data_IF_748843176464
#
_entry.id   IF_748843176464
#
_cell.length_a   1.000
_cell.length_b   1.000
_cell.length_c   1.000
_cell.angle_alpha   90.00
_cell.angle_beta   90.00
_cell.angle_gamma   90.00
#
_symmetry.space_group_name_H-M   'P 1'
#
loop_
_entity.id
_entity.type
_entity.pdbx_description
1 polymer ?
#
# COMPACT_ATOMS: atom_id res chain seq x y z
N UNK A 1 54.08 -9.47 -11.51
CA UNK A 1 53.19 -9.94 -10.50
C UNK A 1 52.13 -8.47 -10.90
N UNK A 2 51.69 -7.48 -11.13
CA UNK A 2 50.79 -6.52 -11.44
C UNK A 2 49.89 -7.01 -12.24
N UNK A 3 50.23 -7.44 -13.75
CA UNK A 3 49.39 -8.30 -15.05
C UNK A 3 48.94 -9.18 -14.36
N UNK A 4 49.86 -10.20 -13.53
CA UNK A 4 49.16 -11.10 -13.11
C UNK A 4 47.42 -10.48 -12.40
N UNK A 5 48.04 -10.25 -11.32
CA UNK A 5 46.96 -9.75 -10.07
C UNK A 5 45.77 -9.00 -11.05
N UNK A 6 46.28 -8.07 -12.32
CA UNK A 6 44.92 -7.34 -13.22
C UNK A 6 44.10 -8.67 -13.71
N UNK A 7 44.86 -9.67 -13.84
CA UNK A 7 43.54 -10.37 -14.67
C UNK A 7 43.07 -11.53 -13.61
N UNK A 8 43.87 -11.57 -13.27
CA UNK A 8 42.74 -12.29 -11.67
C UNK A 8 41.69 -11.55 -11.28
N UNK A 9 41.45 -10.07 -11.06
CA UNK A 9 40.91 -9.08 -10.67
C UNK A 9 39.57 -9.35 -11.61
N UNK A 10 40.52 -9.17 -12.70
CA UNK A 10 39.49 -9.20 -13.94
C UNK A 10 38.27 -10.14 -14.02
N UNK A 11 39.20 -11.25 -14.13
CA UNK A 11 38.67 -13.04 -14.04
C UNK A 11 37.37 -12.89 -12.84
N UNK A 12 37.76 -12.29 -11.35
CA UNK A 12 37.37 -12.61 -10.48
C UNK A 12 35.72 -11.67 -10.75
N UNK A 13 35.91 -10.00 -11.17
CA UNK A 13 34.96 -9.52 -11.63
C UNK A 13 34.09 -10.16 -12.54
N UNK A 14 34.57 -10.63 -13.79
CA UNK A 14 33.56 -11.31 -14.97
C UNK A 14 32.98 -12.24 -13.99
N UNK A 15 33.39 -13.50 -13.67
CA UNK A 15 32.95 -14.33 -12.66
C UNK A 15 32.05 -14.49 -11.78
N UNK A 16 32.47 -13.06 -11.33
CA UNK A 16 31.07 -12.57 -10.10
C UNK A 16 30.00 -11.83 -10.87
N UNK A 17 30.04 -11.17 -11.76
CA UNK A 17 29.22 -10.51 -12.48
C UNK A 17 28.23 -11.64 -13.48
N UNK A 18 28.64 -12.82 -13.94
CA UNK A 18 27.87 -13.63 -14.50
C UNK A 18 27.07 -14.44 -13.51
N UNK A 19 27.64 -14.65 -12.55
CA UNK A 19 27.13 -15.37 -11.23
C UNK A 19 26.07 -15.04 -10.78
N UNK A 20 26.54 -13.66 -10.19
CA UNK A 20 25.41 -13.06 -9.45
C UNK A 20 24.28 -12.08 -10.30
N UNK A 21 24.99 -11.74 -11.37
CA UNK A 21 23.87 -10.56 -12.42
C UNK A 21 23.03 -11.56 -13.01
N UNK A 22 23.54 -12.57 -13.24
CA UNK A 22 22.91 -13.65 -14.47
C UNK A 22 22.36 -14.96 -13.78
N UNK A 23 22.81 -15.50 -13.30
CA UNK A 23 22.83 -16.93 -13.24
C UNK A 23 22.14 -16.79 -12.06
N UNK A 24 22.18 -16.13 -11.19
CA UNK A 24 20.92 -15.98 -9.71
C UNK A 24 20.21 -15.33 -10.09
N UNK A 25 20.60 -14.44 -10.80
CA UNK A 25 19.19 -13.79 -11.27
C UNK A 25 17.98 -14.49 -12.03
N UNK A 26 18.84 -15.40 -13.10
CA UNK A 26 17.48 -15.93 -14.23
C UNK A 26 16.91 -17.14 -13.24
N UNK A 27 17.58 -17.51 -12.41
CA UNK A 27 17.23 -18.78 -11.38
C UNK A 27 15.93 -19.05 -10.29
N UNK A 28 16.45 -17.66 -9.76
CA UNK A 28 15.71 -17.17 -9.34
C UNK A 28 14.25 -16.80 -9.43
N UNK A 29 14.43 -16.11 -10.66
CA UNK A 29 13.01 -15.75 -11.50
C UNK A 29 12.33 -16.69 -12.06
N UNK A 30 13.12 -17.93 -12.36
CA UNK A 30 12.85 -19.20 -13.04
C UNK A 30 11.75 -19.93 -11.65
N UNK A 31 12.59 -20.06 -10.74
CA UNK A 31 11.51 -20.47 -9.42
C UNK A 31 10.52 -19.80 -9.29
N UNK A 32 10.79 -18.77 -8.93
CA UNK A 32 9.62 -18.03 -8.65
C UNK A 32 8.43 -17.91 -9.66
N UNK A 33 8.63 -17.88 -11.08
CA UNK A 33 7.32 -18.16 -12.28
C UNK A 33 6.73 -19.75 -11.83
N UNK A 34 7.90 -20.78 -11.65
CA UNK A 34 7.29 -22.11 -12.07
C UNK A 34 6.33 -22.58 -10.07
N UNK A 35 6.91 -21.71 -9.40
CA UNK A 35 6.41 -21.86 -8.22
C UNK A 35 5.11 -20.79 -7.19
N UNK A 36 5.54 -19.70 -7.58
CA UNK A 36 4.77 -18.50 -7.18
C UNK A 36 4.14 -17.40 -8.23
N UNK A 37 4.20 -18.16 -9.65
CA UNK A 37 3.69 -17.43 -10.63
C UNK A 37 2.72 -15.97 -10.42
N UNK A 38 1.42 -16.34 -9.52
CA UNK A 38 0.85 -15.06 -9.31
C UNK A 38 1.78 -13.83 -8.94
N UNK A 39 1.99 -14.11 -7.72
CA UNK A 39 3.16 -13.13 -6.78
C UNK A 39 4.35 -12.67 -8.03
N UNK A 40 5.03 -13.59 -8.54
CA UNK A 40 6.01 -13.11 -9.60
C UNK A 40 5.37 -12.15 -10.85
N UNK A 41 4.38 -11.66 -11.12
CA UNK A 41 3.63 -11.53 -11.84
C UNK A 41 2.97 -10.13 -11.15
N UNK A 42 3.34 -10.00 -9.87
CA UNK A 42 2.96 -9.09 -8.99
C UNK A 42 1.32 -8.80 -8.81
N UNK A 43 0.65 -10.04 -8.58
CA UNK A 43 -0.41 -10.45 -7.93
C UNK A 43 -1.76 -9.56 -8.48
N UNK A 44 -1.40 -8.85 -10.19
CA UNK A 44 -2.32 -8.27 -10.45
C UNK A 44 -3.38 -8.94 -11.34
N UNK A 45 -4.76 -7.90 -10.54
CA UNK A 45 -6.02 -8.64 -11.25
C UNK A 45 -6.75 -7.83 -11.69
N UNK A 46 -8.05 -7.67 -11.83
CA UNK A 46 -8.33 -6.87 -12.97
C UNK A 46 -9.29 -5.26 -12.36
N UNK A 47 -8.63 -4.89 -11.38
CA UNK A 47 -9.07 -3.77 -10.74
C UNK A 47 -7.73 -3.03 -10.13
N UNK A 48 -6.55 -4.25 -10.23
CA UNK A 48 -5.76 -3.42 -9.76
C UNK A 48 -4.45 -4.66 -9.06
N UNK A 49 -3.34 -4.42 -8.27
CA UNK A 49 -2.75 -5.50 -7.36
C UNK A 49 -2.89 -5.20 -6.02
N UNK A 50 -2.73 -6.39 -5.05
CA UNK A 50 -2.93 -6.76 -3.97
C UNK A 50 -1.79 -5.96 -3.08
N UNK A 51 -0.71 -5.89 -3.85
CA UNK A 51 0.88 -5.86 -3.67
C UNK A 51 0.77 -4.11 -3.45
N UNK A 52 -0.47 -3.11 -3.99
CA UNK A 52 0.12 -1.53 -4.16
C UNK A 52 -1.13 -0.83 -3.63
N UNK A 53 -0.99 -0.08 -2.86
CA UNK A 53 -2.60 0.86 -2.83
C UNK A 53 -3.18 1.73 -3.80
N UNK A 54 -4.39 1.77 -3.99
CA UNK A 54 -4.92 2.42 -5.15
C UNK A 54 -5.82 3.44 -4.53
N UNK A 55 -6.40 3.96 -5.94
CA UNK A 55 -6.50 5.58 -5.76
C UNK A 55 -8.13 5.38 -5.14
N UNK A 56 -8.78 5.20 -4.13
CA UNK A 56 -9.85 5.37 -3.84
C UNK A 56 -11.00 6.44 -3.38
N UNK A 57 -10.86 7.68 -4.10
CA UNK A 57 -11.12 9.11 -3.75
C UNK A 57 -13.02 8.83 -3.37
N UNK A 58 -13.62 7.94 -4.31
CA UNK A 58 -15.47 8.14 -3.72
C UNK A 58 -15.63 7.78 -2.39
N UNK A 59 -16.13 8.54 -1.64
CA UNK A 59 -17.00 8.08 -0.46
C UNK A 59 -17.74 6.62 -0.34
N UNK A 60 -18.43 6.17 -1.66
CA UNK A 60 -18.47 4.60 -1.65
C UNK A 60 -17.97 3.83 -1.06
N UNK A 61 -16.82 3.76 -1.43
CA UNK A 61 -15.38 3.21 -1.92
C UNK A 61 -14.37 3.24 0.30
N UNK A 62 -13.90 1.81 0.84
CA UNK A 62 -12.97 2.22 1.78
C UNK A 62 -11.74 2.96 0.88
N UNK A 63 -11.54 3.87 1.68
CA UNK A 63 -9.95 4.30 1.25
C UNK A 63 -8.70 3.84 2.31
N UNK A 64 -7.58 3.49 1.56
CA UNK A 64 -6.33 3.10 2.02
C UNK A 64 -5.80 4.45 2.69
N UNK A 65 -4.69 4.16 2.97
CA UNK A 65 -3.40 5.43 3.60
C UNK A 65 -3.33 6.48 2.62
N UNK A 66 -3.15 7.72 3.36
CA UNK A 66 -2.45 8.66 2.19
C UNK A 66 -1.36 8.34 1.54
N UNK A 67 -0.79 8.35 0.50
CA UNK A 67 0.16 8.26 -0.29
C UNK A 67 1.23 9.42 -0.28
N UNK A 68 2.44 9.38 -0.20
CA UNK A 68 3.28 10.74 -0.12
C UNK A 68 3.59 11.47 -1.07
N UNK A 69 3.34 10.94 -2.74
CA UNK A 69 2.88 11.62 -3.58
C UNK A 69 1.73 12.87 -3.83
N UNK A 70 0.84 12.35 -3.06
CA UNK A 70 -0.51 12.74 -2.88
C UNK A 70 -0.44 14.41 -1.92
N UNK A 71 -1.17 14.29 -1.17
CA UNK A 71 -1.51 15.47 -0.20
C UNK A 71 -0.26 16.08 0.65
N UNK A 72 1.25 15.14 0.58
CA UNK A 72 2.33 15.65 1.19
C UNK A 72 3.67 16.05 0.21
N UNK A 73 3.02 16.22 -1.27
CA UNK A 73 3.91 16.63 -1.93
C UNK A 73 3.26 17.78 -2.34
N UNK A 74 2.14 18.51 -2.48
CA UNK A 74 1.79 19.45 -2.82
C UNK A 74 0.53 20.19 -1.97
N UNK A 75 0.80 20.61 -1.08
CA UNK A 75 -0.29 21.77 -0.47
C UNK A 75 -1.21 22.30 -1.16
N UNK A 76 -2.56 21.60 -1.60
CA UNK A 76 -3.57 21.90 -2.31
C UNK A 76 -4.51 20.93 -3.05
N UNK A 77 -2.91 19.92 -3.16
CA UNK A 77 -4.19 18.60 -3.99
C UNK A 77 -4.78 18.10 -3.01
N UNK A 78 -6.19 17.06 -3.61
CA UNK A 78 -6.79 16.17 -2.75
C UNK A 78 -6.26 15.52 -2.03
N UNK A 79 -6.44 15.66 -0.94
CA UNK A 79 -5.51 14.87 0.42
C UNK A 79 -5.93 13.22 0.27
N UNK A 80 -7.21 13.38 -0.22
CA UNK A 80 -7.31 11.44 -0.32
C UNK A 80 -6.93 10.92 -1.88
N UNK A 81 -6.54 12.04 -2.95
CA UNK A 81 -6.15 11.26 -3.85
C UNK A 81 -4.84 10.35 -3.93
N UNK A 82 -4.57 9.19 -4.02
CA UNK A 82 -3.03 8.40 -3.79
C UNK A 82 -2.84 8.61 -5.60
N UNK A 83 -2.88 10.24 -5.84
CA UNK A 83 -1.89 10.18 -6.83
C UNK A 83 -0.75 9.86 -7.15
N UNK A 84 -0.16 8.79 -6.41
CA UNK A 84 1.06 8.55 -6.36
C UNK A 84 1.75 8.34 -8.16
N UNK A 85 2.11 8.93 -8.29
CA UNK A 85 2.75 8.37 -10.21
C UNK A 85 3.15 7.16 -10.23
N UNK A 86 2.81 6.02 -10.94
CA UNK A 86 2.75 5.43 -11.15
C UNK A 86 4.28 4.59 -11.51
N UNK A 87 4.45 4.01 -10.03
CA UNK A 87 6.38 3.46 -10.29
C UNK A 87 6.47 3.81 -9.09
N UNK A 88 6.73 4.97 -8.62
CA UNK A 88 6.99 6.05 -7.39
C UNK A 88 6.66 5.41 -6.02
N UNK A 89 7.67 4.66 -5.16
CA UNK A 89 7.55 4.34 -3.97
C UNK A 89 8.40 5.44 -3.29
N UNK A 90 7.82 5.61 -2.24
CA UNK A 90 8.52 6.94 -1.08
C UNK A 90 8.02 7.51 0.19
N UNK A 91 8.89 7.29 1.22
CA UNK A 91 8.34 7.84 2.15
C UNK A 91 8.30 9.37 2.59
N UNK A 92 7.54 9.73 3.40
CA UNK A 92 7.53 12.10 3.23
C UNK A 92 8.82 12.21 3.40
N UNK A 93 9.53 11.27 4.22
CA UNK A 93 10.78 11.65 5.53
C UNK A 93 10.42 13.08 6.04
N UNK A 94 9.13 13.49 6.63
CA UNK A 94 9.15 14.41 7.02
C UNK A 94 9.16 14.25 8.50
N UNK A 95 10.07 14.66 9.41
CA UNK A 95 10.47 14.75 10.78
C UNK A 95 9.16 15.58 11.56
N UNK A 96 8.98 15.14 12.95
CA UNK A 96 7.96 15.51 13.86
C UNK A 96 8.16 17.08 13.97
N UNK A 97 8.81 17.79 14.02
CA UNK A 97 8.61 18.98 13.51
C UNK A 97 8.41 19.72 12.21
N UNK A 98 7.98 19.15 11.35
CA UNK A 98 7.91 19.60 9.95
C UNK A 98 6.36 20.72 10.08
N UNK A 99 6.78 21.57 9.42
CA UNK A 99 5.45 22.69 9.04
C UNK A 99 4.58 22.18 8.13
N UNK A 100 5.47 21.18 7.26
CA UNK A 100 4.39 20.71 6.05
C UNK A 100 3.57 19.49 6.88
N UNK A 101 4.11 18.65 7.22
CA UNK A 101 3.48 17.57 8.25
C UNK A 101 2.41 17.77 9.14
N UNK A 102 2.55 18.69 9.83
CA UNK A 102 1.30 19.19 10.50
C UNK A 102 0.26 20.10 9.91
N UNK A 103 0.86 20.33 8.29
CA UNK A 103 -0.32 20.66 7.85
C UNK A 103 -1.49 20.10 6.92
N UNK A 104 -0.61 18.90 6.52
CA UNK A 104 -1.06 18.41 5.68
C UNK A 104 -2.08 17.36 6.61
N UNK A 105 -1.49 16.44 7.37
CA UNK A 105 -2.61 15.89 8.69
C UNK A 105 -3.28 17.00 9.01
N UNK A 106 -3.45 18.15 9.31
CA UNK A 106 -4.82 18.86 9.91
C UNK A 106 -5.54 19.27 8.41
N UNK A 107 -5.20 18.80 7.21
CA UNK A 107 -5.72 19.17 5.82
C UNK A 107 -6.90 17.93 5.86
N UNK A 108 -5.79 16.56 6.18
CA UNK A 108 -6.25 14.89 6.52
C UNK A 108 -7.85 15.35 7.01
N UNK A 109 -7.40 15.50 8.76
CA UNK A 109 -8.19 15.52 9.87
C UNK A 109 -9.58 16.31 9.21
N UNK A 110 -9.50 17.57 8.60
CA UNK A 110 -10.82 17.75 8.07
C UNK A 110 -11.40 17.61 6.94
N UNK A 111 -10.85 17.07 5.98
CA UNK A 111 -11.52 16.02 5.32
C UNK A 111 -12.23 15.06 5.75
N UNK A 112 -11.78 14.49 6.60
CA UNK A 112 -11.99 13.30 7.29
C UNK A 112 -13.48 13.50 8.14
N UNK A 113 -13.23 14.64 9.35
CA UNK A 113 -14.62 15.06 9.25
C UNK A 113 -15.64 15.41 8.99
N UNK A 114 -15.33 16.22 7.76
CA UNK A 114 -16.62 16.91 6.65
C UNK A 114 -16.89 15.64 6.03
N UNK A 115 -16.57 14.16 6.40
CA UNK A 115 -17.21 12.85 5.56
C UNK A 115 -17.67 12.43 7.24
N UNK A 116 -17.82 12.67 7.78
CA UNK A 116 -18.45 12.31 9.48
C UNK A 116 -17.62 11.33 9.61
N UNK A 117 -16.47 11.18 9.26
CA UNK A 117 -15.34 10.22 9.76
C UNK A 117 -14.66 10.66 10.83
N UNK A 118 -14.14 9.88 11.83
CA UNK A 118 -13.15 10.27 13.22
C UNK A 118 -11.68 9.33 12.76
N UNK A 119 -10.73 9.95 11.95
CA UNK A 119 -9.92 9.06 11.45
C UNK A 119 -8.68 8.28 12.60
N UNK A 120 -8.27 7.39 12.09
CA UNK A 120 -7.59 6.79 13.30
C UNK A 120 -5.92 7.70 12.77
N UNK A 121 -4.75 7.64 13.41
CA UNK A 121 -3.36 7.80 12.80
C UNK A 121 -3.04 7.58 11.44
N UNK A 122 -3.46 6.58 11.08
CA UNK A 122 -2.94 5.68 9.73
C UNK A 122 -3.69 6.40 8.99
N UNK A 123 -5.14 6.58 9.00
CA UNK A 123 -5.84 7.42 7.87
C UNK A 123 -5.34 9.19 7.42
N UNK A 124 -4.49 9.51 8.76
CA UNK A 124 -3.94 11.47 8.18
C UNK A 124 -2.38 11.27 8.19
N UNK A 125 -1.90 9.94 8.15
CA UNK A 125 -0.17 9.58 7.73
C UNK A 125 -0.04 9.03 6.84
N UNK A 126 1.28 8.95 5.58
CA UNK A 126 1.44 8.16 4.98
C UNK A 126 2.41 6.91 5.52
N UNK A 127 2.49 5.79 5.30
CA UNK A 127 2.88 4.79 4.95
C UNK A 127 4.41 4.87 5.07
N UNK A 128 5.94 3.94 5.70
CA UNK A 128 6.94 4.21 4.53
C UNK A 128 7.58 3.58 3.49
N UNK A 129 6.37 3.26 2.70
CA UNK A 129 6.34 2.84 1.24
C UNK A 129 5.70 3.77 0.56
N UNK A 130 4.94 4.37 0.81
CA UNK A 130 3.66 5.65 0.30
C UNK A 130 2.61 4.87 -0.51
N UNK A 131 2.63 3.47 -0.57
CA UNK A 131 1.83 2.57 -1.45
C UNK A 131 1.08 1.29 -1.28
N UNK A 132 0.77 1.76 0.64
CA UNK A 132 0.43 0.84 1.40
C UNK A 132 -1.50 0.00 1.00
N UNK A 133 -0.90 -1.10 0.13
CA UNK A 133 -2.64 -1.47 -0.06
C UNK A 133 -3.37 -2.09 1.14
N UNK A 134 -2.68 -1.99 2.58
CA UNK A 134 -3.45 -2.57 3.81
C UNK A 134 -3.87 -1.46 4.79
N UNK A 135 -4.80 -1.67 5.10
CA UNK A 135 -5.25 -0.77 6.19
C UNK A 135 -5.34 -1.87 7.60
N UNK A 136 -5.27 -1.23 8.93
CA UNK A 136 -6.32 -2.04 9.97
C UNK A 136 -7.54 -2.30 9.83
N UNK A 137 -8.00 -3.15 10.47
CA UNK A 137 -8.97 -3.38 10.67
C UNK A 137 -10.65 -2.16 11.56
N UNK A 138 -9.61 -1.20 12.15
CA UNK A 138 -10.18 -0.02 13.05
C UNK A 138 -10.37 0.62 11.71
N UNK A 139 -9.34 1.31 11.10
CA UNK A 139 -9.20 2.21 10.11
C UNK A 139 -10.47 1.32 9.20
N UNK A 140 -10.93 0.35 8.80
CA UNK A 140 -12.13 -0.21 8.09
C UNK A 140 -13.14 0.33 8.58
N UNK A 141 -13.44 -0.08 9.82
CA UNK A 141 -14.46 0.20 10.41
C UNK A 141 -14.61 1.72 10.94
N UNK A 142 -14.02 2.46 11.27
CA UNK A 142 -14.23 4.14 11.32
C UNK A 142 -14.31 4.27 10.30
N UNK A 143 -14.65 4.08 8.96
CA UNK A 143 -15.07 4.61 7.65
C UNK A 143 -16.44 3.87 7.23
N UNK A 144 -16.96 3.19 8.18
CA UNK A 144 -18.27 2.61 8.24
C UNK A 144 -19.51 3.39 8.05
N UNK A 145 -19.52 4.86 8.52
CA UNK A 145 -20.52 5.42 8.40
C UNK A 145 -20.72 5.96 7.22
N UNK A 146 -19.34 6.73 6.73
CA UNK A 146 -18.98 7.55 5.52
C UNK A 146 -19.63 6.26 3.99
N UNK A 147 -19.37 5.01 4.12
CA UNK A 147 -19.51 3.98 3.19
C UNK A 147 -20.97 3.70 3.50
N UNK A 148 -21.44 3.26 4.78
CA UNK A 148 -23.24 3.53 4.89
C UNK A 148 -23.72 4.12 3.88
N UNK A 149 -23.32 5.65 4.51
CA UNK A 149 -24.23 6.73 3.60
C UNK A 149 -24.37 7.19 2.47
N UNK A 150 -23.02 6.60 1.58
CA UNK A 150 -22.83 6.54 0.27
C UNK A 150 -23.46 5.59 -0.58
N UNK A 151 -23.63 4.37 0.17
CA UNK A 151 -23.69 3.56 -0.90
C UNK A 151 -24.93 2.73 0.00
N UNK A 152 -25.69 3.25 0.56
CA UNK A 152 -26.90 2.44 1.73
C UNK A 152 -27.76 1.25 2.23
N UNK A 153 -25.88 0.87 2.14
CA UNK A 153 -25.85 -0.70 2.76
C UNK A 153 -25.28 -0.48 4.29
N UNK A 154 -26.30 -0.88 4.77
CA UNK A 154 -26.60 -1.31 6.40
C UNK A 154 -25.09 -1.39 7.10
N UNK A 155 -24.58 -0.88 8.25
CA UNK A 155 -23.70 -0.84 9.00
C UNK A 155 -22.87 -1.94 9.53
N UNK A 156 -24.32 -3.02 9.73
CA UNK A 156 -23.66 -4.08 10.50
C UNK A 156 -23.23 -5.16 8.85
N UNK A 157 -24.05 -5.01 7.65
CA UNK A 157 -23.44 -5.55 6.97
C UNK A 157 -22.25 -5.34 6.40
N UNK A 158 -21.59 -4.06 6.57
CA UNK A 158 -20.24 -3.77 6.08
C UNK A 158 -19.44 -3.86 7.86
N UNK A 159 -19.88 -4.01 8.95
CA UNK A 159 -18.97 -4.63 9.67
C UNK A 159 -18.67 -6.14 9.46
N UNK A 160 -19.41 -6.64 9.24
CA UNK A 160 -19.79 -8.16 8.67
C UNK A 160 -18.99 -8.54 7.40
N UNK A 161 -18.56 -7.29 6.90
CA UNK A 161 -17.75 -7.63 5.36
C UNK A 161 -16.19 -7.37 5.93
N UNK A 162 -16.23 -6.59 6.81
CA UNK A 162 -14.47 -6.24 7.54
C UNK A 162 -14.57 -7.24 7.67
N UNK A 163 -15.09 -8.08 8.93
CA UNK A 163 -14.44 -9.20 9.44
C UNK A 163 -14.33 -10.36 8.62
N UNK A 164 -14.83 -10.27 7.13
CA UNK A 164 -14.68 -11.25 6.35
C UNK A 164 -13.45 -11.27 5.73
N UNK A 165 -13.33 -9.96 5.63
CA UNK A 165 -11.98 -9.45 4.65
C UNK A 165 -10.68 -9.51 5.73
N UNK A 166 -10.73 -9.43 6.77
CA UNK A 166 -9.79 -9.24 7.71
C UNK A 166 -8.86 -10.05 7.67
N UNK A 167 -7.41 -10.15 7.43
CA UNK A 167 -6.28 -11.48 7.64
C UNK A 167 -5.68 -11.27 8.73
N UNK A 168 -5.69 -12.46 9.30
CA UNK A 168 -5.12 -12.31 11.00
C UNK A 168 -3.40 -12.18 10.90
N UNK A 169 -3.12 -12.53 12.31
CA UNK A 169 -1.57 -12.43 12.20
C UNK A 169 -1.36 -13.78 11.55
N UNK A 170 -0.06 -13.95 10.35
CA UNK A 170 0.52 -14.80 10.46
C UNK A 170 1.03 -16.32 11.37
N UNK A 171 0.90 -17.09 11.48
CA UNK A 171 1.45 -18.44 12.09
C UNK A 171 0.74 -18.35 13.78
N UNK A 172 -0.34 -16.85 13.70
CA UNK A 172 -1.37 -16.94 14.91
C UNK A 172 -0.71 -15.66 15.86
N UNK A 173 0.93 -15.64 15.39
CA UNK A 173 2.11 -14.48 16.15
C UNK A 173 2.56 -13.11 15.78
N UNK A 174 2.94 -13.42 14.07
CA UNK A 174 4.01 -12.49 13.17
C UNK A 174 2.46 -11.58 12.42
N UNK A 175 2.83 -10.31 12.93
CA UNK A 175 2.76 -9.22 12.56
C UNK A 175 1.47 -8.65 12.86
N UNK A 176 0.66 -8.19 12.37
CA UNK A 176 -0.61 -7.26 12.83
C UNK A 176 -2.07 -7.85 12.20
N UNK A 177 -3.22 -8.03 12.56
CA UNK A 177 -4.68 -8.07 11.63
C UNK A 177 -4.40 -6.89 10.80
N UNK A 178 -4.71 -7.43 9.41
CA UNK A 178 -4.65 -6.17 8.54
C UNK A 178 -6.18 -6.15 7.31
N UNK A 179 -6.07 -5.34 6.40
CA UNK A 179 -7.68 -5.71 5.43
C UNK A 179 -6.71 -5.00 4.32
N UNK A 180 -6.84 -5.36 2.99
CA UNK A 180 -6.30 -5.20 1.36
C UNK A 180 -7.25 -4.23 1.00
N UNK A 181 -7.38 -3.27 1.47
CA UNK A 181 -8.49 -2.54 0.70
C UNK A 181 -9.23 -2.70 -0.96
N UNK A 182 -7.91 -2.84 -1.57
CA UNK A 182 -8.69 -3.48 -2.99
C UNK A 182 -9.79 -4.61 -3.01
N UNK A 183 -9.48 -5.95 -2.32
CA UNK A 183 -10.09 -6.79 -1.95
C UNK A 183 -11.31 -6.60 -1.36
N UNK A 184 -11.33 -5.60 -0.26
CA UNK A 184 -12.34 -5.03 0.55
C UNK A 184 -13.25 -4.38 -0.20
N UNK A 185 -13.26 -3.55 -1.06
CA UNK A 185 -13.93 -2.82 -2.22
C UNK A 185 -14.37 -3.68 -3.26
N UNK A 186 -13.57 -4.82 -3.99
CA UNK A 186 -14.06 -5.83 -4.41
C UNK A 186 -15.59 -6.66 -4.18
N UNK A 187 -15.40 -6.81 -2.57
CA UNK A 187 -16.39 -7.90 -1.82
C UNK A 187 -17.22 -6.38 -1.97
N UNK A 188 -17.16 -5.23 -1.27
CA UNK A 188 -18.33 -4.71 -1.06
C UNK A 188 -19.03 -3.99 -2.82
N UNK A 189 -18.57 -4.41 -3.78
CA UNK A 189 -19.04 -4.05 -4.97
C UNK A 189 -19.85 -5.34 -5.63
N UNK A 190 -19.85 -6.67 -4.44
CA UNK A 190 -20.51 -7.43 -4.71
C UNK A 190 -21.44 -7.56 -3.90
N UNK A 191 -22.04 -6.89 -3.17
CA UNK A 191 -23.32 -6.38 -1.94
C UNK A 191 -23.94 -5.43 -3.13
N UNK A 192 -23.68 -4.68 -3.72
CA UNK A 192 -24.54 -3.92 -4.72
C UNK A 192 -25.46 -4.41 -5.54
#
# INVERSE_FOLDING_TARGET
MLLTNLRRSVAFIVITTVIFGFVYAFVGTGVAQALFKNQADGSVGVNGSTLIGQNWSSPKWFHGRPDDTGPYANVGDDPLVANGRSGESAATNLGPRSKVLLANTRALLAYWHKLGVNPTPDLVTTSGSGYDPDITPLDATVQIPMVAHATGISPSALQGLIVRQTHGRQLGFLGSPYVDVLQLNEALAQLR
#
